data_IF_841261049329
#
_entry.id   IF_841261049329
#
_cell.length_a   1.000
_cell.length_b   1.000
_cell.length_c   1.000
_cell.angle_alpha   90.00
_cell.angle_beta   90.00
_cell.angle_gamma   90.00
#
_symmetry.space_group_name_H-M   'P 1'
#
loop_
_entity.id
_entity.type
_entity.pdbx_description
1 polymer ?
#
# COMPACT_ATOMS: atom_id res chain seq x y z
N UNK A 1 -11.61 -9.91 -40.48
CA UNK A 1 -12.50 -11.17 -39.42
C UNK A 1 -11.67 -10.68 -38.11
N UNK A 2 -10.07 -11.16 -38.23
CA UNK A 2 -9.49 -11.66 -37.31
C UNK A 2 -9.22 -10.61 -36.13
N UNK A 3 -9.16 -9.62 -37.15
CA UNK A 3 -9.04 -8.26 -35.83
C UNK A 3 -10.09 -7.85 -34.97
N UNK A 4 -10.86 -8.23 -35.68
CA UNK A 4 -12.34 -7.99 -35.07
C UNK A 4 -12.79 -9.09 -33.66
N UNK A 5 -11.69 -10.10 -33.99
CA UNK A 5 -12.15 -11.40 -32.51
C UNK A 5 -11.00 -10.70 -31.55
N UNK A 6 -9.91 -9.92 -31.88
CA UNK A 6 -9.36 -9.85 -30.59
C UNK A 6 -9.48 -8.46 -30.25
N UNK A 7 -10.12 -7.50 -31.09
CA UNK A 7 -10.70 -6.43 -30.14
C UNK A 7 -11.81 -6.49 -29.33
N UNK A 8 -12.82 -7.75 -29.82
CA UNK A 8 -13.61 -8.07 -29.01
C UNK A 8 -12.76 -9.08 -27.33
N UNK A 9 -11.83 -9.76 -27.82
CA UNK A 9 -11.37 -10.12 -26.58
C UNK A 9 -10.56 -9.41 -25.91
N UNK A 10 -9.94 -8.47 -26.34
CA UNK A 10 -9.61 -6.89 -25.21
C UNK A 10 -10.20 -6.83 -25.30
N UNK A 11 -11.84 -6.28 -25.05
CA UNK A 11 -13.03 -5.68 -24.65
C UNK A 11 -13.35 -6.72 -23.23
N UNK A 12 -13.76 -8.10 -23.81
CA UNK A 12 -14.13 -8.83 -22.81
C UNK A 12 -12.95 -9.38 -21.51
N UNK A 13 -11.45 -9.25 -22.01
CA UNK A 13 -10.47 -9.83 -20.87
C UNK A 13 -10.77 -8.26 -19.69
N UNK A 14 -11.33 -7.49 -20.18
CA UNK A 14 -11.34 -6.20 -19.15
C UNK A 14 -10.41 -5.22 -19.48
N UNK A 15 -9.04 -5.58 -20.11
CA UNK A 15 -8.23 -4.96 -20.57
C UNK A 15 -8.49 -3.28 -20.61
N UNK A 16 -9.78 -3.01 -21.51
CA UNK A 16 -10.25 -2.04 -21.45
C UNK A 16 -11.50 -1.27 -20.86
N UNK A 17 -11.51 -2.14 -19.64
CA UNK A 17 -12.26 -1.35 -18.34
C UNK A 17 -11.56 -0.06 -17.85
N UNK A 18 -12.28 0.83 -18.92
CA UNK A 18 -12.18 2.75 -18.19
C UNK A 18 -12.85 2.42 -17.10
N UNK A 19 -12.23 2.87 -16.24
CA UNK A 19 -12.39 3.01 -14.73
C UNK A 19 -13.30 4.53 -14.64
N UNK A 20 -14.15 4.48 -14.05
CA UNK A 20 -14.70 6.14 -14.08
C UNK A 20 -13.28 7.48 -14.15
N UNK A 21 -13.59 8.32 -14.62
CA UNK A 21 -12.72 9.01 -14.94
C UNK A 21 -12.18 10.10 -13.50
N UNK A 22 -13.03 9.99 -12.11
CA UNK A 22 -12.78 10.41 -11.05
C UNK A 22 -12.10 9.04 -10.06
N UNK A 23 -11.95 8.05 -10.86
CA UNK A 23 -10.77 7.01 -10.08
C UNK A 23 -9.91 7.32 -9.84
N UNK A 24 -9.40 7.78 -11.71
CA UNK A 24 -7.81 8.49 -11.72
C UNK A 24 -7.86 9.76 -11.53
N UNK A 25 -8.70 10.82 -10.91
CA UNK A 25 -8.49 12.20 -10.34
C UNK A 25 -8.30 11.74 -8.80
N UNK A 26 -8.53 10.54 -7.88
CA UNK A 26 -8.64 10.68 -6.94
C UNK A 26 -7.38 9.29 -7.07
N UNK A 27 -6.99 8.85 -7.71
CA UNK A 27 -5.77 8.19 -8.13
C UNK A 27 -4.24 9.42 -7.63
N UNK A 28 -4.67 10.17 -8.61
CA UNK A 28 -3.84 11.55 -8.46
C UNK A 28 -3.86 11.93 -7.68
N UNK A 29 -4.54 12.45 -6.65
CA UNK A 29 -4.55 12.82 -5.48
C UNK A 29 -4.17 12.13 -4.70
N UNK A 30 -4.26 10.67 -4.66
CA UNK A 30 -3.71 9.43 -3.37
C UNK A 30 -2.20 9.67 -4.07
N UNK A 31 -1.62 9.68 -4.89
CA UNK A 31 -0.06 9.75 -5.28
C UNK A 31 0.35 11.38 -4.79
N UNK A 32 -0.58 11.86 -4.47
CA UNK A 32 -0.39 13.75 -4.52
C UNK A 32 -0.22 13.65 -3.02
N UNK A 33 -1.14 12.84 -2.02
CA UNK A 33 -0.83 12.74 -0.47
C UNK A 33 -0.32 11.75 -0.05
N UNK A 34 0.31 11.02 -0.30
CA UNK A 34 0.50 9.74 0.17
C UNK A 34 1.92 9.33 -0.73
N UNK A 35 2.37 9.69 -1.51
CA UNK A 35 3.72 9.28 -2.55
C UNK A 35 3.28 7.95 -3.18
N UNK A 36 4.15 7.33 -3.81
CA UNK A 36 4.10 6.23 -4.98
C UNK A 36 4.11 4.82 -4.11
N UNK A 37 3.94 4.74 -3.02
CA UNK A 37 4.17 3.51 -1.54
C UNK A 37 2.73 3.42 -1.31
N UNK A 38 2.77 4.90 -0.17
CA UNK A 38 1.02 4.90 0.24
C UNK A 38 -0.09 4.67 -0.98
N UNK A 39 -0.16 5.20 -1.70
CA UNK A 39 -0.97 5.26 -2.69
C UNK A 39 -1.76 3.58 -2.50
N UNK A 40 -0.90 2.82 -3.11
CA UNK A 40 -1.33 1.45 -3.38
C UNK A 40 -2.35 0.86 -2.97
N UNK A 41 -2.52 0.71 -1.29
CA UNK A 41 -3.82 0.44 -0.75
C UNK A 41 -4.78 1.20 -1.09
N UNK A 42 -4.68 2.35 -1.10
CA UNK A 42 -5.97 2.84 -1.01
C UNK A 42 -6.58 3.25 -2.56
N UNK A 43 -5.71 3.12 -3.54
CA UNK A 43 -6.18 3.23 -5.37
C UNK A 43 -6.90 2.17 -5.32
N UNK A 44 -6.19 0.45 -4.70
CA UNK A 44 -6.85 -1.14 -4.44
C UNK A 44 -7.97 -0.93 -3.86
N UNK A 45 -7.74 -0.47 -2.87
CA UNK A 45 -9.53 -0.05 -1.72
C UNK A 45 -10.54 0.43 -2.50
N UNK A 46 -9.82 1.41 -3.31
CA UNK A 46 -11.01 1.80 -4.40
C UNK A 46 -11.57 1.15 -5.89
N UNK A 47 -10.65 0.84 -6.30
CA UNK A 47 -10.88 -0.28 -7.47
C UNK A 47 -11.73 -1.59 -6.98
N UNK A 48 -11.41 -2.41 -5.78
CA UNK A 48 -12.02 -3.72 -5.32
C UNK A 48 -11.42 -3.75 -3.93
N UNK A 49 -12.50 -3.36 -2.82
CA UNK A 49 -12.61 -3.05 -1.86
C UNK A 49 -13.00 -4.38 -1.01
N UNK A 50 -13.47 -5.56 -1.70
CA UNK A 50 -13.62 -6.53 -0.76
C UNK A 50 -12.23 -7.74 -1.63
N UNK A 51 -11.48 -7.21 -2.66
CA UNK A 51 -10.58 -8.08 -3.08
C UNK A 51 -9.37 -8.37 -1.40
N UNK A 52 -9.05 -10.14 -1.13
CA UNK A 52 -7.92 -10.08 -0.89
C UNK A 52 -6.75 -9.23 -1.35
N UNK A 53 -6.27 -9.16 -0.26
CA UNK A 53 -4.82 -8.32 -0.44
C UNK A 53 -3.68 -8.35 0.45
N UNK A 54 -3.50 -9.43 1.36
CA UNK A 54 -2.62 -9.73 2.14
C UNK A 54 -3.38 -11.07 2.37
N UNK A 55 -2.82 -12.33 1.98
CA UNK A 55 -2.86 -13.84 2.48
C UNK A 55 -1.54 -13.93 3.69
N UNK A 56 -2.20 -14.73 5.25
CA UNK A 56 -1.23 -14.87 6.08
C UNK A 56 -1.73 -15.46 6.71
N UNK A 57 -1.13 -16.62 7.55
CA UNK A 57 -1.48 -17.11 8.61
C UNK A 57 -2.83 -17.45 9.72
N UNK A 58 -3.11 -15.66 10.00
CA UNK A 58 -4.20 -14.83 10.88
C UNK A 58 -5.27 -14.81 10.05
N UNK A 59 -5.28 -15.52 8.66
CA UNK A 59 -6.16 -15.41 7.76
C UNK A 59 -5.76 -14.34 6.26
N UNK A 60 -7.10 -14.01 5.58
CA UNK A 60 -7.50 -12.96 4.61
C UNK A 60 -7.55 -11.74 5.13
N UNK A 61 -7.00 -10.36 4.59
CA UNK A 61 -6.90 -9.16 5.18
C UNK A 61 -7.27 -8.19 3.37
N UNK A 62 -8.27 -8.01 3.41
CA UNK A 62 -8.71 -6.84 2.43
C UNK A 62 -8.15 -5.71 1.85
N UNK A 63 -8.38 -5.28 0.79
CA UNK A 63 -7.47 -3.84 0.06
C UNK A 63 -8.36 -2.69 0.90
N UNK A 64 -9.86 -2.68 1.37
CA UNK A 64 -10.70 -1.70 2.46
C UNK A 64 -9.43 -2.14 3.64
N UNK A 65 -9.53 -3.37 4.56
CA UNK A 65 -8.90 -3.40 5.59
C UNK A 65 -7.71 -2.69 5.77
N UNK A 66 -6.70 -3.31 4.69
CA UNK A 66 -5.05 -3.24 4.92
C UNK A 66 -4.66 -1.05 4.34
N UNK A 67 -6.36 -0.58 3.92
CA UNK A 67 -6.44 0.51 3.72
C UNK A 67 -6.74 1.50 4.73
N UNK A 68 -7.84 0.95 5.97
CA UNK A 68 -8.24 1.64 7.01
C UNK A 68 -6.44 1.24 8.16
N UNK A 69 -6.10 0.12 8.11
CA UNK A 69 -5.29 -0.31 9.05
C UNK A 69 -3.94 0.88 8.76
N UNK A 70 -3.86 1.06 7.59
CA UNK A 70 -2.16 1.72 6.89
C UNK A 70 -2.60 3.41 7.56
N UNK A 71 -3.78 3.79 7.24
CA UNK A 71 -4.39 5.09 8.15
C UNK A 71 -4.06 4.72 9.52
N UNK A 72 -4.69 3.80 10.30
CA UNK A 72 -4.59 4.04 11.48
C UNK A 72 -3.27 3.72 12.31
N UNK A 73 -2.40 2.98 11.53
CA UNK A 73 -0.61 3.33 11.67
C UNK A 73 0.03 4.66 11.16
N UNK A 74 -0.36 5.43 10.25
CA UNK A 74 -0.18 6.95 10.15
C UNK A 74 -0.13 7.60 11.32
N UNK A 75 -1.78 7.68 11.51
CA UNK A 75 -2.33 8.60 12.75
C UNK A 75 -1.56 8.21 14.31
N UNK A 76 -1.06 7.16 14.23
CA UNK A 76 -0.46 6.62 15.58
C UNK A 76 0.90 7.13 15.22
N UNK A 77 1.68 7.30 14.63
CA UNK A 77 3.26 7.77 14.07
C UNK A 77 3.29 9.60 14.40
N UNK A 78 2.01 10.02 13.46
CA UNK A 78 1.73 11.35 13.93
C UNK A 78 1.63 11.84 15.13
N UNK A 79 0.90 10.68 15.87
CA UNK A 79 0.20 11.32 17.54
C UNK A 79 1.55 10.98 18.54
N UNK A 80 2.47 10.18 17.67
CA UNK A 80 4.33 10.27 18.48
C UNK A 80 5.09 10.51 17.58
N UNK A 81 4.61 12.30 17.04
CA UNK A 81 5.16 13.26 16.57
C UNK A 81 6.48 12.94 15.58
N UNK A 82 6.39 12.08 14.67
CA UNK A 82 6.81 11.73 13.50
C UNK A 82 6.34 12.44 12.16
N UNK A 83 7.13 13.40 11.74
CA UNK A 83 6.63 13.87 10.67
C UNK A 83 7.24 13.76 9.49
N UNK A 84 6.95 14.56 8.36
CA UNK A 84 7.53 13.65 6.79
C UNK A 84 9.08 14.15 7.01
N UNK A 85 9.76 12.80 6.65
CA UNK A 85 11.25 13.31 6.61
C UNK A 85 12.21 12.94 7.73
N UNK A 86 11.37 12.24 8.40
CA UNK A 86 11.66 11.27 9.82
C UNK A 86 12.07 9.83 9.51
N UNK A 87 13.25 9.56 10.02
CA UNK A 87 13.59 8.27 9.81
C UNK A 87 12.83 7.43 10.76
N UNK A 88 11.93 6.36 10.39
CA UNK A 88 11.43 5.22 11.02
C UNK A 88 11.84 3.57 11.17
N UNK A 89 12.11 3.30 11.83
CA UNK A 89 12.83 2.10 11.94
C UNK A 89 11.54 0.67 11.96
N UNK A 90 11.48 0.25 10.68
CA UNK A 90 10.54 -1.28 11.47
C UNK A 90 11.32 -2.40 11.28
N UNK A 91 11.21 -3.25 12.57
CA UNK A 91 11.66 -4.19 12.86
C UNK A 91 10.03 -5.62 12.93
N UNK A 92 10.16 -5.99 11.85
CA UNK A 92 9.11 -7.05 12.18
C UNK A 92 9.61 -8.07 11.24
N UNK A 93 8.95 -9.37 11.59
CA UNK A 93 8.53 -10.70 10.62
C UNK A 93 8.02 -10.15 9.50
N UNK A 94 7.98 -11.39 8.30
CA UNK A 94 7.37 -11.31 7.40
C UNK A 94 6.00 -11.78 7.60
N UNK A 95 4.99 -10.85 7.63
CA UNK A 95 3.77 -10.78 8.11
C UNK A 95 3.06 -9.51 8.07
N UNK A 96 1.85 -9.48 7.46
CA UNK A 96 0.82 -8.43 7.36
C UNK A 96 1.31 -7.07 7.80
N UNK A 97 1.36 -6.97 9.07
CA UNK A 97 1.93 -6.21 10.06
C UNK A 97 3.29 -5.19 9.76
N UNK A 98 3.91 -6.16 8.82
CA UNK A 98 5.26 -5.28 7.71
C UNK A 98 4.96 -4.23 7.15
N UNK A 99 3.54 -5.38 5.76
CA UNK A 99 3.16 -4.32 4.92
C UNK A 99 2.32 -3.05 5.52
N UNK A 100 1.81 -3.50 6.28
CA UNK A 100 0.55 -2.34 7.11
C UNK A 100 2.15 -1.17 7.50
N UNK A 101 2.61 -1.55 8.45
CA UNK A 101 3.74 -0.46 8.45
C UNK A 101 4.48 0.16 7.78
N UNK A 102 4.54 -0.02 6.66
CA UNK A 102 5.30 0.10 5.66
C UNK A 102 4.53 1.37 4.99
N UNK A 103 3.30 0.90 4.35
CA UNK A 103 2.23 2.09 4.40
C UNK A 103 2.28 3.37 5.28
N UNK A 104 1.79 3.03 6.40
CA UNK A 104 1.75 3.69 7.24
C UNK A 104 2.90 4.66 7.29
N UNK A 105 4.13 4.35 7.25
CA UNK A 105 5.25 5.09 7.28
C UNK A 105 5.18 6.13 5.72
N UNK A 106 4.51 5.42 4.83
CA UNK A 106 4.96 6.15 3.10
C UNK A 106 3.92 7.22 3.25
N UNK A 107 2.50 7.06 4.08
CA UNK A 107 1.57 7.72 4.49
C UNK A 107 2.05 9.52 5.20
N UNK A 108 2.91 9.25 6.15
CA UNK A 108 3.12 10.20 6.70
C UNK A 108 4.23 10.94 6.02
N UNK A 109 4.79 10.41 5.15
CA UNK A 109 6.42 10.78 4.21
C UNK A 109 7.45 10.50 5.21
N UNK A 110 7.15 9.43 6.20
CA UNK A 110 8.64 9.43 6.96
C UNK A 110 9.33 8.16 5.71
N UNK A 111 10.84 8.29 6.05
CA UNK A 111 11.82 7.32 5.61
C UNK A 111 11.93 5.70 6.02
N UNK A 112 11.05 4.64 5.70
CA UNK A 112 11.11 3.92 6.42
C UNK A 112 12.21 2.94 5.74
N UNK A 113 13.23 2.50 7.61
CA UNK A 113 14.10 1.62 6.81
C UNK A 113 13.89 0.17 7.38
N UNK A 114 13.69 -0.36 6.76
CA UNK A 114 13.33 -2.23 6.80
C UNK A 114 14.66 -2.63 7.60
N UNK A 115 15.09 -3.28 8.76
CA UNK A 115 15.89 -3.82 9.07
C UNK A 115 15.61 -5.76 9.16
N UNK A 116 16.26 -6.60 9.37
CA UNK A 116 16.15 -7.43 9.86
C UNK A 116 16.53 -7.72 11.43
N UNK A 117 16.47 -8.10 12.33
CA UNK A 117 16.76 -8.49 13.89
C UNK A 117 18.46 -8.40 14.19
N UNK A 118 18.83 -9.29 12.81
CA UNK A 118 20.19 -9.85 12.48
C UNK A 118 21.16 -8.43 12.18
N UNK A 119 20.95 -7.80 11.30
CA UNK A 119 21.31 -6.63 11.24
C UNK A 119 21.42 -5.23 12.02
N UNK A 120 20.19 -5.18 12.53
CA UNK A 120 20.44 -4.29 14.22
C UNK A 120 21.20 -4.75 15.15
N UNK A 121 21.71 -5.84 15.63
CA UNK A 121 22.30 -6.56 16.61
C UNK A 121 23.89 -6.87 16.42
N UNK A 122 24.00 -6.42 14.36
CA UNK A 122 25.97 -5.74 13.90
C UNK A 122 25.60 -4.83 14.49
N UNK A 123 24.98 -3.26 14.22
CA UNK A 123 24.95 -1.81 14.16
C UNK A 123 24.88 -1.71 15.47
N UNK A 124 24.58 -2.17 16.39
CA UNK A 124 25.05 -1.75 17.48
C UNK A 124 26.17 -2.72 18.50
N UNK A 125 27.12 -2.98 18.09
CA UNK A 125 28.12 -3.54 18.36
C UNK A 125 29.65 -2.78 18.00
N UNK A 126 29.08 -1.76 16.93
CA UNK A 126 30.22 -1.63 16.76
C UNK A 126 29.96 0.30 16.87
#
# INVERSE_FOLDING_TARGET
MAELHYLRKIIESGALRLEPPLNYAAMAADIRRWGELGMLPAVNARRAPNRAAIIDDEGTLTYKELDEAANAVAHGLLGKGVRGGDGVAILARNHRWFSIAEYGCARVGAASSCSTARSLARRSRK
#
